data_IF_744388696492
#
_entry.id   IF_744388696492
#
_cell.length_a   1.000
_cell.length_b   1.000
_cell.length_c   1.000
_cell.angle_alpha   90.00
_cell.angle_beta   90.00
_cell.angle_gamma   90.00
#
_symmetry.space_group_name_H-M   'P 1'
#
loop_
_entity.id
_entity.type
_entity.pdbx_description
1 polymer ?
#
# COMPACT_ATOMS: atom_id res chain seq x y z
N UNK A 1 24.25 -7.10 11.99
CA UNK A 1 22.87 -7.86 12.65
C UNK A 1 22.25 -7.50 11.71
N UNK A 2 21.38 -8.21 10.38
CA UNK A 2 20.74 -8.25 9.62
C UNK A 2 19.48 -7.82 10.50
N UNK A 3 18.10 -6.59 10.24
CA UNK A 3 16.72 -6.43 10.58
C UNK A 3 16.04 -7.72 10.37
N UNK A 4 14.93 -8.00 11.60
CA UNK A 4 14.59 -9.59 10.69
C UNK A 4 13.43 -8.70 9.69
N UNK A 5 12.77 -9.93 8.50
CA UNK A 5 12.09 -9.71 7.79
C UNK A 5 10.92 -10.37 8.16
N UNK A 6 9.78 -9.57 8.26
CA UNK A 6 8.50 -10.46 8.14
C UNK A 6 7.73 -10.11 6.84
N UNK A 7 6.92 -11.16 6.34
CA UNK A 7 6.21 -11.01 5.24
C UNK A 7 4.88 -9.77 5.75
N UNK A 8 4.00 -9.62 4.77
CA UNK A 8 2.88 -8.94 4.79
C UNK A 8 1.80 -10.11 5.95
N UNK A 9 1.97 -10.96 5.71
CA UNK A 9 0.71 -11.97 7.03
C UNK A 9 1.42 -11.71 8.28
N UNK A 10 2.76 -12.11 8.74
CA UNK A 10 3.35 -11.91 9.73
C UNK A 10 3.04 -10.21 10.17
N UNK A 11 3.20 -9.24 9.12
CA UNK A 11 3.05 -7.77 9.70
C UNK A 11 1.51 -7.73 10.41
N UNK A 12 0.61 -8.33 9.46
CA UNK A 12 -1.01 -8.97 9.69
C UNK A 12 -1.10 -9.35 11.54
N UNK A 13 -0.07 -10.76 11.18
CA UNK A 13 -0.28 -11.09 12.61
C UNK A 13 0.14 -10.55 14.05
N UNK A 14 1.09 -9.46 13.88
CA UNK A 14 2.19 -8.70 14.67
C UNK A 14 1.10 -8.09 15.14
N UNK A 15 0.51 -7.41 13.81
CA UNK A 15 -0.56 -6.11 14.32
C UNK A 15 -2.24 -6.98 14.91
N UNK A 16 -2.27 -7.98 14.88
CA UNK A 16 -3.28 -8.81 15.49
C UNK A 16 -3.19 -9.10 17.16
N UNK A 17 -1.83 -9.17 17.12
CA UNK A 17 -1.17 -9.18 18.50
C UNK A 17 -2.09 -7.87 19.50
N UNK A 18 -2.28 -7.04 19.29
CA UNK A 18 -2.79 -5.95 20.02
C UNK A 18 -3.92 -6.22 20.54
N UNK A 19 -4.93 -6.96 20.06
CA UNK A 19 -6.13 -7.30 20.96
C UNK A 19 -6.07 -8.48 22.01
N UNK A 20 -4.68 -9.45 22.60
CA UNK A 20 -4.36 -10.39 23.27
C UNK A 20 -4.25 -9.76 24.30
N UNK A 21 -4.77 -10.48 25.93
CA UNK A 21 -4.62 -10.02 26.92
C UNK A 21 -3.30 -9.83 27.48
N UNK A 22 -1.98 -9.31 27.36
CA UNK A 22 -0.94 -9.26 27.72
C UNK A 22 -0.71 -8.80 28.77
N UNK A 23 0.82 -9.71 29.23
CA UNK A 23 1.18 -8.65 30.59
C UNK A 23 3.02 -8.96 31.03
N UNK A 24 3.32 -8.04 31.83
CA UNK A 24 4.72 -7.86 31.29
C UNK A 24 5.26 -9.45 31.46
N UNK A 25 6.62 -9.07 30.80
CA UNK A 25 7.31 -10.74 30.85
C UNK A 25 6.70 -12.03 29.93
N UNK A 26 5.54 -11.47 29.38
CA UNK A 26 5.43 -12.75 28.45
C UNK A 26 5.75 -12.61 26.93
N UNK A 27 6.06 -14.21 26.78
CA UNK A 27 6.51 -13.75 25.53
C UNK A 27 5.95 -13.96 24.45
N UNK A 28 6.03 -13.64 23.56
CA UNK A 28 5.33 -13.18 22.25
C UNK A 28 5.56 -14.14 20.86
N UNK A 29 5.03 -14.70 20.52
CA UNK A 29 5.49 -15.82 19.72
C UNK A 29 4.55 -15.21 17.92
N UNK A 30 4.80 -15.51 16.90
CA UNK A 30 3.87 -15.78 15.66
C UNK A 30 3.61 -17.15 15.35
N UNK A 31 2.15 -17.38 14.96
CA UNK A 31 1.55 -18.62 14.71
C UNK A 31 2.49 -19.70 13.99
N UNK A 32 3.72 -19.17 13.29
CA UNK A 32 4.98 -19.73 12.57
C UNK A 32 5.54 -20.33 13.48
N UNK A 33 5.32 -20.21 14.93
CA UNK A 33 6.68 -20.57 16.15
C UNK A 33 7.68 -19.47 16.15
N UNK A 34 7.93 -18.73 15.49
CA UNK A 34 8.60 -17.01 14.99
C UNK A 34 8.73 -16.65 16.52
N UNK A 35 9.92 -16.11 17.21
CA UNK A 35 9.25 -15.90 18.52
C UNK A 35 9.84 -14.15 18.23
N UNK A 36 9.00 -13.48 18.87
CA UNK A 36 8.45 -11.78 18.18
C UNK A 36 9.45 -11.15 19.18
N UNK A 37 9.23 -11.38 20.48
CA UNK A 37 10.00 -10.63 21.60
C UNK A 37 9.63 -10.98 23.09
N UNK A 38 9.59 -10.30 24.11
CA UNK A 38 8.89 -10.20 25.33
C UNK A 38 7.98 -8.66 25.85
N UNK A 39 7.07 -9.18 26.04
CA UNK A 39 6.39 -8.01 26.89
C UNK A 39 7.12 -6.82 27.54
N UNK A 40 7.55 -5.90 27.80
CA UNK A 40 8.66 -5.05 28.19
C UNK A 40 7.92 -3.71 29.35
N UNK A 41 6.70 -3.71 28.30
CA UNK A 41 5.61 -2.74 29.02
C UNK A 41 4.27 -2.87 28.31
N UNK A 42 3.30 -2.94 29.22
CA UNK A 42 1.83 -2.70 29.25
C UNK A 42 0.60 -0.74 29.44
N UNK A 43 0.30 -0.68 28.48
CA UNK A 43 0.41 0.69 28.62
C UNK A 43 -1.23 0.79 29.06
N UNK A 44 -2.28 1.37 29.80
CA UNK A 44 -3.44 1.25 29.80
C UNK A 44 -3.92 2.70 30.78
N UNK A 45 -4.20 3.61 29.74
CA UNK A 45 -3.94 4.95 30.64
C UNK A 45 -5.73 5.67 30.43
N UNK A 46 -5.81 6.94 31.44
CA UNK A 46 -7.04 7.88 31.31
C UNK A 46 -7.74 8.48 30.20
N UNK A 47 -6.42 8.57 28.83
CA UNK A 47 -6.06 8.87 27.73
C UNK A 47 -7.07 8.44 26.80
N UNK A 48 -7.41 7.12 27.14
CA UNK A 48 -7.56 5.73 25.98
C UNK A 48 -6.52 5.14 25.26
N UNK A 49 -5.72 5.21 25.85
CA UNK A 49 -4.33 4.27 25.31
C UNK A 49 -4.16 3.37 25.65
N UNK A 50 -4.09 2.46 25.04
CA UNK A 50 -4.01 0.91 24.66
C UNK A 50 -2.72 0.39 24.06
N UNK A 51 -1.85 0.29 24.65
CA UNK A 51 -0.35 0.15 23.93
C UNK A 51 0.79 -0.82 24.22
N UNK A 52 1.70 -1.68 23.37
CA UNK A 52 2.84 -3.23 24.65
C UNK A 52 3.86 -2.68 23.72
N UNK A 53 4.51 -2.60 24.78
CA UNK A 53 6.07 -2.81 23.62
C UNK A 53 6.75 -3.80 24.14
N UNK A 54 7.61 -4.30 23.25
CA UNK A 54 8.20 -5.95 23.19
C UNK A 54 9.41 -5.62 22.62
N UNK A 55 10.48 -6.07 23.63
CA UNK A 55 11.59 -6.41 23.25
C UNK A 55 12.19 -7.41 22.87
N UNK A 56 12.66 -7.75 21.55
CA UNK A 56 13.28 -8.47 20.78
C UNK A 56 14.70 -9.22 21.77
N UNK A 57 14.53 -9.80 22.77
CA UNK A 57 15.87 -10.14 23.47
C UNK A 57 15.69 -11.86 23.90
N UNK A 58 16.71 -12.71 24.45
CA UNK A 58 16.42 -13.99 25.13
C UNK A 58 16.14 -13.82 26.27
N UNK A 59 16.07 -12.72 26.82
CA UNK A 59 15.42 -12.45 28.56
C UNK A 59 15.00 -11.53 28.25
N UNK A 60 14.16 -11.31 29.78
CA UNK A 60 13.13 -9.71 29.84
C UNK A 60 13.82 -8.80 29.89
N UNK A 61 13.60 -7.44 29.64
CA UNK A 61 14.50 -6.43 30.30
C UNK A 61 13.16 -5.25 30.68
N UNK A 62 13.57 -5.15 31.92
CA UNK A 62 12.63 -3.82 32.26
C UNK A 62 13.18 -2.74 31.85
N UNK A 63 11.68 -1.72 31.12
CA UNK A 63 12.42 -0.41 31.18
C UNK A 63 12.99 0.43 31.73
N UNK A 64 12.98 0.40 33.26
CA UNK A 64 14.21 0.48 34.40
C UNK A 64 15.15 -0.34 35.13
N UNK A 65 15.64 -1.11 33.97
CA UNK A 65 17.10 -1.73 34.29
C UNK A 65 18.12 -0.95 34.02
N UNK A 66 19.03 -1.34 34.64
CA UNK A 66 20.38 -0.69 34.39
C UNK A 66 20.76 -0.91 32.98
N UNK A 67 21.10 0.51 32.42
CA UNK A 67 21.85 1.09 31.08
C UNK A 67 22.01 -0.03 30.53
N UNK A 68 23.27 -0.69 30.45
CA UNK A 68 24.09 -1.91 29.98
C UNK A 68 23.06 -2.83 29.96
N UNK A 69 22.31 -3.09 30.45
CA UNK A 69 20.86 -4.58 29.40
C UNK A 69 20.19 -3.87 28.88
N UNK A 70 19.71 -2.57 29.20
CA UNK A 70 19.01 -2.04 28.22
C UNK A 70 19.80 -1.80 26.76
N UNK A 71 21.15 -1.42 26.75
CA UNK A 71 21.89 -1.07 25.37
C UNK A 71 21.88 -2.94 24.39
N UNK A 72 21.66 -3.82 25.37
CA UNK A 72 21.28 -5.22 24.77
C UNK A 72 20.31 -5.37 23.69
N UNK A 73 19.35 -4.35 23.81
CA UNK A 73 17.72 -4.52 23.31
C UNK A 73 18.40 -3.84 21.83
N UNK A 74 18.23 -4.96 20.58
CA UNK A 74 18.82 -4.10 19.49
C UNK A 74 17.83 -4.39 18.85
N UNK A 75 16.12 -4.48 18.82
CA UNK A 75 14.77 -4.53 18.15
C UNK A 75 13.46 -3.80 19.51
N UNK A 76 12.83 -3.53 19.10
CA UNK A 76 12.03 -3.34 19.81
C UNK A 76 10.14 -2.95 18.91
N UNK A 77 9.50 -3.65 19.13
CA UNK A 77 8.01 -3.27 18.74
C UNK A 77 7.00 -3.08 19.52
N UNK A 78 6.63 -1.82 18.78
CA UNK A 78 5.35 -1.24 19.77
C UNK A 78 3.99 -1.34 18.96
N UNK A 79 3.16 -1.86 19.62
CA UNK A 79 1.83 -2.43 19.21
C UNK A 79 0.64 -1.11 19.74
N UNK A 80 -0.32 -0.73 19.03
CA UNK A 80 -1.19 0.40 19.57
C UNK A 80 -2.80 -0.34 19.48
N UNK A 81 -3.22 -0.64 20.56
CA UNK A 81 -4.90 -1.28 20.18
C UNK A 81 -5.74 -0.36 20.03
N UNK A 82 -6.10 -0.85 18.60
CA UNK A 82 -8.05 -0.23 18.36
C UNK A 82 -8.62 -0.03 19.29
N UNK A 83 -9.98 0.18 19.11
CA UNK A 83 -11.48 0.19 19.69
C UNK A 83 -12.08 -1.01 20.48
N UNK A 84 -11.94 -1.07 21.97
CA UNK A 84 -12.30 -1.84 22.78
C UNK A 84 -13.72 -2.29 22.33
N UNK A 85 -14.08 -4.11 22.26
CA UNK A 85 -15.39 -4.05 21.09
C UNK A 85 -15.19 -4.33 19.43
N UNK A 86 -14.76 -4.44 19.15
CA UNK A 86 -14.52 -5.13 17.48
C UNK A 86 -14.48 -6.60 17.57
N UNK A 87 -13.97 -6.81 18.41
CA UNK A 87 -13.21 -8.04 19.15
C UNK A 87 -14.13 -8.90 19.76
N UNK A 88 -15.01 -8.77 20.08
CA UNK A 88 -16.12 -8.97 21.27
C UNK A 88 -17.64 -9.27 20.51
N UNK A 89 -17.94 -8.26 19.08
CA UNK A 89 -19.20 -8.65 18.55
C UNK A 89 -18.92 -8.90 17.33
N UNK A 90 -19.18 -10.31 17.46
CA UNK A 90 -19.21 -11.60 16.79
C UNK A 90 -21.26 -11.11 15.62
N UNK A 91 -21.57 -10.96 16.95
CA UNK A 91 -23.21 -10.71 16.68
C UNK A 91 -24.17 -10.08 15.86
N UNK A 92 -23.70 -8.30 16.05
CA UNK A 92 -24.47 -7.80 15.40
C UNK A 92 -23.55 -6.98 14.75
N UNK A 93 -24.37 -7.10 13.09
CA UNK A 93 -23.77 -6.17 11.92
C UNK A 93 -24.11 -4.74 12.29
N UNK A 94 -24.86 -4.39 12.51
CA UNK A 94 -25.56 -2.58 12.29
C UNK A 94 -24.91 -1.77 13.50
N UNK A 95 -24.65 -2.32 14.78
CA UNK A 95 -24.39 -1.53 15.76
C UNK A 95 -22.91 -1.07 15.92
N UNK A 96 -21.64 -1.76 15.15
CA UNK A 96 -20.15 -1.80 15.34
C UNK A 96 -19.77 -0.60 14.71
N UNK A 97 -20.38 -0.66 13.86
CA UNK A 97 -20.10 0.97 12.48
C UNK A 97 -20.95 2.77 13.38
N UNK A 98 -22.20 2.19 14.08
CA UNK A 98 -22.47 3.51 14.89
C UNK A 98 -21.58 3.72 16.05
N UNK A 99 -21.26 2.43 16.79
CA UNK A 99 -20.13 2.35 18.09
C UNK A 99 -18.60 3.18 17.54
N UNK A 100 -18.05 2.79 16.45
CA UNK A 100 -16.87 3.24 15.97
C UNK A 100 -17.00 4.79 15.63
N UNK A 101 -17.97 4.95 14.59
CA UNK A 101 -18.05 6.54 14.15
C UNK A 101 -18.46 7.26 15.41
N UNK A 102 -19.70 6.75 16.36
CA UNK A 102 -19.67 7.94 17.90
C UNK A 102 -19.05 8.40 18.36
N UNK A 103 -17.86 7.28 18.37
CA UNK A 103 -16.70 7.62 19.45
C UNK A 103 -15.63 8.55 18.49
N UNK A 104 -15.27 8.48 17.78
CA UNK A 104 -14.37 8.70 16.67
C UNK A 104 -15.14 9.98 15.98
N UNK A 105 -16.62 10.67 16.43
CA UNK A 105 -17.19 11.65 15.29
C UNK A 105 -16.10 12.67 14.94
N UNK A 106 -15.36 13.18 16.15
CA UNK A 106 -14.90 14.27 16.24
C UNK A 106 -13.38 14.39 15.45
N UNK A 107 -13.38 12.96 15.70
CA UNK A 107 -11.59 13.20 14.52
C UNK A 107 -11.61 12.46 13.48
N UNK A 108 -12.95 12.05 13.17
CA UNK A 108 -13.53 11.67 11.68
C UNK A 108 -13.82 13.13 11.01
N UNK A 109 -14.52 14.08 11.65
CA UNK A 109 -14.81 15.20 11.26
C UNK A 109 -13.25 16.00 11.07
N UNK A 110 -12.33 16.29 11.64
CA UNK A 110 -11.50 17.05 11.93
C UNK A 110 -10.43 16.18 10.20
N UNK A 111 -10.62 14.97 10.05
CA UNK A 111 -9.45 14.35 8.95
C UNK A 111 -10.88 14.74 7.34
N UNK A 112 -12.12 14.79 7.96
CA UNK A 112 -12.99 14.89 6.79
C UNK A 112 -13.15 16.78 6.02
N UNK A 113 -13.06 17.41 7.08
CA UNK A 113 -12.92 18.90 6.85
C UNK A 113 -11.22 19.17 7.35
N UNK A 114 -10.60 18.85 6.90
CA UNK A 114 -8.98 18.69 7.07
C UNK A 114 -8.77 20.16 8.17
N UNK A 115 -9.52 19.84 9.29
CA UNK A 115 -9.17 20.80 10.01
C UNK A 115 -7.45 20.68 11.30
N UNK A 116 -6.80 21.33 11.10
CA UNK A 116 -5.97 21.19 11.92
C UNK A 116 -6.77 21.95 13.57
N UNK A 117 -6.18 21.14 14.17
CA UNK A 117 -6.35 21.31 16.11
C UNK A 117 -5.46 20.91 16.97
N UNK A 118 -5.80 21.21 18.08
CA UNK A 118 -4.84 20.02 19.11
C UNK A 118 -5.38 18.44 19.01
N UNK A 119 -4.65 17.27 18.73
CA UNK A 119 -4.17 16.59 19.12
C UNK A 119 -5.06 15.74 20.02
N UNK A 120 -5.77 14.58 20.09
CA UNK A 120 -6.80 14.09 21.04
C UNK A 120 -5.88 13.77 22.21
N UNK A 121 -6.23 13.80 23.25
CA UNK A 121 -5.49 13.56 24.42
C UNK A 121 -4.32 11.73 24.33
N UNK A 122 -5.44 10.94 22.98
CA UNK A 122 -4.90 9.68 22.91
C UNK A 122 -3.85 9.48 21.85
N UNK A 123 -3.54 10.28 21.24
CA UNK A 123 -2.84 10.08 20.12
C UNK A 123 -0.80 10.59 20.51
N UNK A 124 -1.48 12.57 21.67
CA UNK A 124 -0.27 12.65 22.16
C UNK A 124 0.24 11.56 23.39
N UNK A 125 -0.28 11.03 24.12
CA UNK A 125 0.00 9.59 24.80
C UNK A 125 0.56 8.76 23.82
N UNK A 126 0.00 8.47 23.13
CA UNK A 126 0.80 7.49 21.88
C UNK A 126 2.01 7.64 21.97
N UNK A 127 2.22 9.16 21.40
CA UNK A 127 3.87 9.39 21.01
C UNK A 127 4.56 9.80 22.15
N UNK A 128 3.93 10.11 23.32
CA UNK A 128 4.95 10.23 24.62
C UNK A 128 5.00 8.58 25.09
N UNK A 129 4.74 7.43 24.74
CA UNK A 129 5.04 5.79 24.80
C UNK A 129 5.60 5.98 23.69
N UNK A 130 5.99 5.99 22.15
CA UNK A 130 6.98 5.83 21.59
C UNK A 130 8.59 6.48 21.73
N UNK A 131 8.23 7.70 22.00
CA UNK A 131 9.37 8.42 22.68
C UNK A 131 9.71 8.16 24.07
N UNK A 132 8.77 7.27 25.25
CA UNK A 132 9.52 6.96 26.39
C UNK A 132 10.15 5.58 26.29
N UNK A 133 9.88 4.82 25.42
CA UNK A 133 10.29 3.42 24.52
C UNK A 133 11.85 3.52 23.86
N UNK A 134 12.14 4.83 23.09
CA UNK A 134 13.15 5.32 22.75
C UNK A 134 13.99 5.55 23.73
N UNK A 135 13.57 5.83 24.36
CA UNK A 135 14.54 6.53 25.46
C UNK A 135 15.31 5.41 26.41
N UNK A 136 14.12 4.59 26.46
CA UNK A 136 14.44 3.32 27.42
C UNK A 136 15.59 2.29 27.10
N UNK A 137 15.01 2.06 26.05
CA UNK A 137 15.98 1.32 24.69
C UNK A 137 16.93 2.07 23.70
N UNK A 138 18.02 2.80 24.22
CA UNK A 138 18.75 3.82 23.37
C UNK A 138 19.45 3.03 22.07
N UNK A 139 19.72 2.18 21.89
CA UNK A 139 20.59 1.43 20.96
C UNK A 139 19.38 0.34 19.92
N UNK A 140 18.36 0.41 20.01
CA UNK A 140 17.45 -0.33 19.51
C UNK A 140 16.65 0.04 18.54
N UNK A 141 16.37 -0.45 17.07
CA UNK A 141 15.38 0.00 15.99
C UNK A 141 14.14 -0.34 16.58
N UNK A 142 13.10 0.38 15.91
CA UNK A 142 11.53 0.71 16.44
C UNK A 142 10.65 0.06 15.28
N UNK A 143 10.30 -0.77 15.40
CA UNK A 143 8.69 -1.02 14.74
C UNK A 143 7.61 -0.60 15.16
N UNK A 144 6.56 0.05 14.02
CA UNK A 144 5.38 0.28 15.10
C UNK A 144 4.21 -0.22 14.16
N UNK A 145 2.93 -0.60 14.84
CA UNK A 145 1.72 -1.56 14.66
C UNK A 145 0.95 -0.63 14.85
N UNK A 146 -0.23 -0.74 14.23
CA UNK A 146 -1.77 -0.70 14.72
C UNK A 146 -2.88 -0.66 13.90
N UNK A 147 -3.80 -1.32 14.44
CA UNK A 147 -5.49 -1.42 13.42
C UNK A 147 -6.32 -0.61 13.63
N UNK A 148 -7.14 -0.50 13.12
CA UNK A 148 -8.03 0.98 13.31
C UNK A 148 -7.69 2.15 13.82
N UNK A 149 -8.50 2.35 15.32
CA UNK A 149 -8.22 3.56 16.07
C UNK A 149 -6.55 3.33 16.01
N UNK A 150 -5.96 2.21 16.41
CA UNK A 150 -4.69 2.06 16.94
C UNK A 150 -3.30 2.75 15.52
N UNK A 151 -4.06 2.61 14.46
CA UNK A 151 -3.23 3.07 13.86
C UNK A 151 -2.90 3.96 13.21
N UNK A 152 -4.10 5.03 13.77
CA UNK A 152 -4.29 6.43 14.02
C UNK A 152 -2.98 6.74 15.25
N UNK A 153 -2.94 6.39 16.34
CA UNK A 153 -1.88 6.20 17.18
C UNK A 153 -1.06 6.24 16.54
N UNK A 154 -0.66 4.69 15.99
CA UNK A 154 1.17 4.63 15.70
C UNK A 154 1.22 5.56 14.46
N UNK A 155 0.52 5.85 13.59
CA UNK A 155 0.43 7.27 12.73
C UNK A 155 1.16 8.59 12.87
N UNK A 156 0.60 8.90 14.56
CA UNK A 156 0.71 9.94 15.42
C UNK A 156 2.24 9.93 16.01
N UNK A 157 2.46 9.15 16.49
CA UNK A 157 3.24 8.45 17.09
C UNK A 157 4.36 8.81 16.22
N UNK A 158 4.97 8.00 15.23
CA UNK A 158 5.74 7.96 14.15
C UNK A 158 5.57 9.82 13.96
N UNK A 159 5.11 10.37 13.81
CA UNK A 159 4.86 11.85 13.63
C UNK A 159 5.55 12.57 13.66
N UNK A 160 5.30 12.77 15.45
CA UNK A 160 5.99 13.11 16.54
C UNK A 160 7.35 13.46 16.77
N UNK A 161 7.62 12.36 15.73
CA UNK A 161 9.41 12.30 16.25
C UNK A 161 10.01 13.18 16.12
N UNK A 162 10.97 13.54 16.75
CA UNK A 162 12.03 14.80 16.08
C UNK A 162 12.65 13.52 14.73
N UNK A 163 13.56 14.47 14.27
CA UNK A 163 14.50 13.66 13.17
C UNK A 163 15.42 12.48 13.23
N UNK A 164 16.14 13.11 14.54
CA UNK A 164 17.11 12.60 15.05
C UNK A 164 16.34 11.07 15.43
N UNK A 165 15.21 10.75 16.53
CA UNK A 165 14.71 9.72 16.80
C UNK A 165 14.27 8.98 15.59
N UNK A 166 13.69 9.56 14.48
CA UNK A 166 13.07 9.16 13.13
C UNK A 166 13.77 8.31 12.18
N UNK A 167 15.32 8.48 12.44
CA UNK A 167 16.51 7.11 12.23
C UNK A 167 16.21 5.81 12.48
N UNK A 168 15.70 6.10 13.76
CA UNK A 168 15.77 4.67 15.04
C UNK A 168 14.61 3.99 14.45
N UNK A 169 13.32 4.33 13.20
CA UNK A 169 12.15 3.84 13.34
C UNK A 169 12.81 3.01 11.97
N UNK A 170 12.34 1.67 12.05
CA UNK A 170 12.48 0.64 11.13
C UNK A 170 11.68 0.79 10.20
N UNK A 171 10.38 0.66 10.80
CA UNK A 171 9.00 0.32 10.06
C UNK A 171 8.13 0.63 10.75
N UNK A 172 7.31 0.89 10.03
CA UNK A 172 5.58 1.29 10.19
C UNK A 172 4.59 0.50 9.57
N UNK A 173 3.35 -0.31 10.59
CA UNK A 173 2.46 -1.29 9.40
C UNK A 173 0.99 -0.71 10.29
N UNK A 174 0.64 0.43 9.15
CA UNK A 174 -1.11 0.26 9.77
C UNK A 174 -1.89 0.17 9.02
N UNK A 175 -3.20 -0.37 9.53
CA UNK A 175 -4.06 -1.48 8.79
C UNK A 175 -5.34 -0.80 9.51
N UNK A 176 -6.39 -1.09 8.08
CA UNK A 176 -7.52 -0.60 8.43
C UNK A 176 -8.15 1.05 9.31
N UNK A 177 -7.38 1.92 9.02
CA UNK A 177 -7.12 2.86 9.82
C UNK A 177 -7.32 4.15 9.41
N UNK A 178 -8.00 5.53 9.82
CA UNK A 178 -7.83 6.46 9.28
C UNK A 178 -6.50 7.81 8.96
N UNK A 179 -6.55 8.09 7.74
CA UNK A 179 -5.58 9.16 7.17
C UNK A 179 -5.51 10.01 8.29
N UNK A 180 -4.61 10.42 9.02
CA UNK A 180 -4.53 11.44 9.88
C UNK A 180 -3.29 12.29 9.24
N UNK A 181 -2.64 12.56 8.19
CA UNK A 181 -2.11 13.27 7.73
C UNK A 181 -2.48 15.37 7.71
N UNK A 182 -3.57 15.00 7.54
CA UNK A 182 -4.55 16.97 7.49
C UNK A 182 -4.49 17.03 9.41
N UNK A 183 -4.39 16.22 10.33
CA UNK A 183 -4.52 16.97 11.57
C UNK A 183 -3.10 17.15 11.95
N UNK A 184 -2.36 16.76 11.64
CA UNK A 184 -0.63 17.06 11.64
C UNK A 184 -0.12 18.30 11.68
N UNK A 185 0.51 18.65 12.69
CA UNK A 185 1.39 20.17 12.51
C UNK A 185 2.14 20.25 11.41
N UNK A 186 2.52 21.16 10.66
CA UNK A 186 3.57 21.26 10.05
C UNK A 186 5.26 20.82 10.28
N UNK A 187 5.61 20.45 11.40
CA UNK A 187 6.92 19.86 12.28
C UNK A 187 6.57 18.63 11.75
N UNK A 188 5.28 17.71 12.28
CA UNK A 188 5.04 16.25 12.29
C UNK A 188 4.67 15.65 10.16
N UNK A 189 4.38 16.74 9.80
CA UNK A 189 4.04 16.32 7.75
C UNK A 189 5.48 16.13 7.89
N UNK A 190 6.65 17.25 8.14
CA UNK A 190 8.23 16.88 7.52
C UNK A 190 8.52 15.90 7.98
N UNK A 191 8.00 14.95 8.66
CA UNK A 191 8.73 13.75 9.93
C UNK A 191 8.31 12.93 8.96
N UNK A 192 6.68 12.58 9.12
CA UNK A 192 5.48 12.19 8.21
C UNK A 192 6.14 11.83 6.91
N UNK A 193 6.36 12.79 5.86
CA UNK A 193 6.95 13.22 4.45
C UNK A 193 8.01 12.20 4.39
N UNK A 194 9.06 12.75 5.49
CA UNK A 194 10.49 11.97 5.30
C UNK A 194 10.18 10.08 5.26
N UNK A 195 9.22 9.97 6.25
CA UNK A 195 9.52 8.37 7.02
C UNK A 195 8.53 7.81 5.72
N UNK A 196 7.43 8.39 5.26
CA UNK A 196 6.75 7.93 3.69
C UNK A 196 7.95 7.63 2.25
N UNK A 197 8.44 8.86 2.48
CA UNK A 197 9.37 8.75 1.18
C UNK A 197 10.20 7.83 1.46
N UNK A 198 11.16 7.36 2.91
CA UNK A 198 11.63 6.26 3.02
C UNK A 198 11.35 5.15 2.41
N UNK A 199 10.19 5.04 2.24
CA UNK A 199 9.97 3.59 1.98
C UNK A 199 9.46 2.70 3.32
N UNK A 200 9.36 3.63 4.71
CA UNK A 200 9.02 2.47 5.98
C UNK A 200 8.02 2.35 6.40
N UNK A 201 6.91 3.77 6.34
CA UNK A 201 5.56 3.29 6.98
C UNK A 201 4.37 3.01 5.67
N UNK A 202 4.16 1.93 5.85
CA UNK A 202 2.79 1.62 4.88
C UNK A 202 1.22 1.74 5.86
N UNK A 203 0.28 1.78 4.84
CA UNK A 203 -1.15 1.72 5.57
C UNK A 203 -1.74 1.07 4.37
N UNK A 204 -2.35 -0.28 4.93
CA UNK A 204 -3.06 -1.78 4.54
C UNK A 204 -4.22 -0.77 4.64
N UNK A 205 -5.32 0.07 3.26
CA UNK A 205 -6.34 -0.23 3.28
C UNK A 205 -7.16 -0.88 2.37
N UNK A 206 -8.51 -1.42 2.65
CA UNK A 206 -9.27 -1.96 1.93
C UNK A 206 -10.06 -0.63 1.83
N UNK A 207 -10.72 -0.82 0.39
CA UNK A 207 -12.15 0.37 0.08
C UNK A 207 -13.26 -0.50 0.49
N UNK A 208 -13.53 -1.44 0.80
CA UNK A 208 -14.68 -2.60 0.88
C UNK A 208 -15.20 -1.77 2.81
N UNK A 209 -13.74 -1.84 3.42
CA UNK A 209 -14.01 -1.19 4.72
C UNK A 209 -14.44 0.09 4.87
N UNK A 210 -15.15 0.69 5.97
CA UNK A 210 -15.92 2.08 6.10
C UNK A 210 -14.77 2.74 7.19
N UNK A 211 -14.19 2.07 7.79
CA UNK A 211 -13.17 3.14 8.87
C UNK A 211 -11.58 3.41 8.18
N UNK A 212 -11.50 3.37 7.23
CA UNK A 212 -10.41 4.05 6.22
C UNK A 212 -10.61 5.46 5.45
N UNK A 213 -10.66 6.45 6.52
CA UNK A 213 -11.16 7.52 5.29
C UNK A 213 -10.03 8.47 5.53
N UNK A 214 -9.92 9.34 4.67
CA UNK A 214 -9.36 10.55 4.31
C UNK A 214 -8.20 9.99 3.84
N UNK A 215 -7.85 8.77 2.75
CA UNK A 215 -7.60 8.48 1.47
C UNK A 215 -7.77 8.81 0.09
N UNK A 216 -7.03 9.66 -0.73
CA UNK A 216 -7.32 9.69 -2.19
C UNK A 216 -5.75 9.86 -2.76
N UNK A 217 -5.86 9.58 -4.28
CA UNK A 217 -4.68 9.51 -4.65
C UNK A 217 -4.24 11.12 -4.69
N UNK A 218 -4.65 12.16 -4.58
CA UNK A 218 -4.10 13.25 -4.59
C UNK A 218 -3.99 14.29 -3.32
N UNK A 219 -4.58 12.96 -2.18
CA UNK A 219 -4.31 13.69 -0.52
C UNK A 219 -2.90 13.11 -0.18
N UNK A 220 -2.07 14.43 0.74
CA UNK A 220 -1.55 13.72 1.15
C UNK A 220 -1.45 12.38 2.56
N UNK A 221 -0.44 11.78 3.07
CA UNK A 221 -0.95 10.89 4.23
C UNK A 221 0.62 9.99 4.59
N UNK A 222 0.12 9.58 5.99
CA UNK A 222 1.42 9.47 6.99
C UNK A 222 1.69 7.38 6.24
N UNK A 223 2.83 7.30 5.64
CA UNK A 223 2.85 6.60 4.83
C UNK A 223 2.67 6.02 3.46
N UNK A 224 2.91 5.01 3.05
CA UNK A 224 2.77 4.73 1.40
C UNK A 224 1.12 3.80 1.27
N UNK A 225 -0.03 4.16 0.94
CA UNK A 225 -1.62 3.40 1.11
C UNK A 225 -0.93 2.37 0.07
N UNK A 226 -1.56 0.96 0.64
CA UNK A 226 -1.40 -0.41 -0.30
C UNK A 226 -2.90 -0.78 0.24
N UNK A 227 -3.54 -0.64 -1.11
CA UNK A 227 -5.09 -0.93 -1.19
C UNK A 227 -5.11 -2.14 -1.44
N UNK A 228 -6.04 -2.78 -0.74
CA UNK A 228 -5.80 -4.53 -0.25
C UNK A 228 -6.94 -5.12 -1.32
N UNK A 229 -6.79 -5.37 -2.10
CA UNK A 229 -7.17 -6.57 -2.83
C UNK A 229 -8.13 -7.91 -1.93
N UNK A 230 -9.31 -7.40 -1.33
CA UNK A 230 -9.96 -8.25 -0.58
C UNK A 230 -10.99 -8.94 -0.82
N UNK A 231 -11.80 -10.00 0.07
CA UNK A 231 -13.03 -10.85 -0.30
C UNK A 231 -13.90 -10.23 0.18
N UNK A 232 -15.34 -9.66 -0.36
CA UNK A 232 -17.01 -9.65 0.79
C UNK A 232 -17.10 -10.23 1.34
N UNK A 233 -16.77 -9.74 2.66
CA UNK A 233 -17.48 -10.06 4.15
C UNK A 233 -18.17 -9.76 4.72
N UNK A 234 -18.63 -10.37 6.18
CA UNK A 234 -19.35 -9.48 7.06
C UNK A 234 -18.42 -8.40 7.62
N UNK A 235 -19.25 -7.28 7.85
CA UNK A 235 -18.91 -5.55 7.61
C UNK A 235 -17.63 -5.62 8.98
N UNK A 236 -17.90 -6.19 10.44
CA UNK A 236 -16.51 -6.64 11.25
C UNK A 236 -15.61 -7.14 10.50
N UNK A 237 -15.86 -8.35 10.04
CA UNK A 237 -14.78 -9.05 9.26
C UNK A 237 -13.82 -8.09 8.23
N UNK A 238 -14.54 -7.63 7.69
CA UNK A 238 -13.88 -6.78 6.25
C UNK A 238 -13.47 -5.48 7.14
N UNK A 239 -13.47 -4.97 8.38
CA UNK A 239 -12.98 -3.88 9.52
C UNK A 239 -11.53 -4.41 9.73
N UNK A 240 -11.73 -5.96 10.27
CA UNK A 240 -10.40 -6.81 10.50
C UNK A 240 -9.80 -7.46 9.33
N UNK A 241 -9.01 -8.10 9.63
CA UNK A 241 -8.68 -9.02 8.55
C UNK A 241 -9.32 -10.01 7.97
N UNK A 242 -10.67 -10.36 7.67
CA UNK A 242 -10.60 -11.37 7.16
C UNK A 242 -11.47 -11.51 5.57
N UNK A 243 -11.57 -10.68 5.18
CA UNK A 243 -11.02 -9.87 3.87
C UNK A 243 -10.19 -10.15 2.67
N UNK A 244 -9.08 -10.16 3.63
CA UNK A 244 -7.49 -10.58 3.42
C UNK A 244 -6.97 -11.36 2.35
N UNK A 245 -6.03 -11.43 1.38
CA UNK A 245 -5.69 -12.15 0.72
C UNK A 245 -4.30 -12.34 0.50
N UNK A 246 -3.79 -13.29 0.80
CA UNK A 246 -2.33 -13.84 0.27
C UNK A 246 -1.25 -14.21 -0.64
N UNK A 247 -0.65 -13.50 -1.46
CA UNK A 247 0.52 -14.56 -2.56
C UNK A 247 0.82 -15.73 -1.52
N UNK A 248 1.88 -16.27 -2.16
CA UNK A 248 2.70 -17.50 -1.75
C UNK A 248 3.40 -17.37 -1.14
N UNK A 249 3.91 -16.12 -1.01
CA UNK A 249 5.30 -15.48 -0.23
C UNK A 249 4.61 -14.75 0.93
N UNK A 250 3.70 -15.10 1.38
CA UNK A 250 2.84 -14.11 2.43
C UNK A 250 2.38 -13.03 1.87
N UNK A 251 2.61 -12.26 1.06
CA UNK A 251 2.27 -10.66 0.88
C UNK A 251 0.63 -10.55 0.47
N UNK A 252 0.39 -9.50 0.90
CA UNK A 252 -0.64 -8.88 0.95
C UNK A 252 -1.16 -8.76 -0.28
N UNK A 253 -1.89 -9.56 -1.02
CA UNK A 253 -3.00 -9.17 -2.49
C UNK A 253 -3.22 -7.49 -2.69
N UNK A 254 -2.81 -6.50 -3.57
CA UNK A 254 -2.97 -5.09 -3.94
C UNK A 254 -3.82 -5.09 -4.71
N UNK A 255 -4.98 -4.65 -4.60
CA UNK A 255 -6.12 -4.00 -5.79
C UNK A 255 -5.41 -2.99 -6.67
N UNK A 256 -4.61 -3.46 -7.73
CA UNK A 256 -4.08 -2.55 -8.67
C UNK A 256 -4.42 -1.76 -9.74
N UNK A 257 -6.15 -1.92 -9.53
CA UNK A 257 -6.56 -1.04 -10.60
C UNK A 257 -6.03 -0.89 -11.83
N UNK A 258 -4.88 -1.43 -12.37
CA UNK A 258 -4.18 -1.11 -13.25
C UNK A 258 -3.32 -0.04 -13.17
N UNK A 259 -3.02 1.04 -12.04
CA UNK A 259 -2.59 1.83 -11.03
C UNK A 259 -0.60 1.26 -11.40
N UNK A 260 -0.07 2.20 -12.19
CA UNK A 260 1.49 1.56 -12.54
C UNK A 260 2.09 1.59 -10.88
N UNK A 261 2.06 2.65 -9.99
CA UNK A 261 2.74 2.28 -9.10
C UNK A 261 2.29 1.50 -8.09
N UNK A 262 0.85 1.03 -8.24
CA UNK A 262 0.93 0.33 -7.39
C UNK A 262 1.08 -1.60 -7.64
N UNK A 263 0.95 -1.10 -9.21
CA UNK A 263 1.78 -2.68 -9.74
C UNK A 263 3.27 -2.72 -9.59
N UNK A 264 3.54 -1.23 -9.11
CA UNK A 264 5.09 -1.54 -8.67
C UNK A 264 5.33 -1.64 -7.43
N UNK A 265 4.33 -1.56 -6.63
CA UNK A 265 4.15 -1.67 -5.45
C UNK A 265 4.24 -3.10 -5.22
N UNK A 266 2.90 -3.76 -5.34
CA UNK A 266 3.05 -5.40 -5.70
C UNK A 266 4.31 -6.28 -6.47
N UNK A 267 4.38 -5.60 -7.00
CA UNK A 267 6.14 -6.41 -7.92
C UNK A 267 7.13 -6.19 -6.40
N UNK A 268 7.30 -5.30 -5.91
CA UNK A 268 8.61 -4.85 -4.88
C UNK A 268 7.84 -5.84 -3.73
N UNK A 269 6.80 -5.96 -3.46
CA UNK A 269 6.63 -7.42 -2.18
C UNK A 269 6.97 -8.74 -2.77
N UNK A 270 6.77 -9.25 -3.96
CA UNK A 270 7.20 -10.25 -4.56
C UNK A 270 9.01 -10.54 -4.66
N UNK A 271 9.30 -9.42 -4.82
CA UNK A 271 10.75 -9.79 -4.95
C UNK A 271 11.10 -10.01 -3.35
N UNK A 272 10.70 -9.46 -2.49
CA UNK A 272 11.24 -9.46 -1.03
C UNK A 272 10.60 -10.47 -0.26
N UNK A 273 9.44 -11.02 -0.90
CA UNK A 273 9.16 -12.34 -0.82
C UNK A 273 10.11 -13.68 -1.15
N UNK A 274 10.23 -13.50 -2.01
CA UNK A 274 11.56 -14.22 -3.21
C UNK A 274 12.89 -13.84 -2.85
N UNK A 275 13.37 -12.38 -1.97
CA UNK A 275 14.54 -12.64 -1.08
C UNK A 275 14.43 -13.55 0.25
N UNK A 276 13.41 -13.27 0.69
CA UNK A 276 13.23 -14.19 2.33
C UNK A 276 13.28 -15.57 1.92
N UNK A 277 13.03 -16.20 0.72
CA UNK A 277 12.67 -17.92 0.38
C UNK A 277 14.01 -17.68 0.10
N UNK A 278 15.10 -17.00 -0.29
CA UNK A 278 16.70 -17.08 -0.48
C UNK A 278 17.59 -16.98 0.60
N UNK A 279 17.24 -16.50 1.76
CA UNK A 279 17.51 -16.60 3.08
C UNK A 279 17.38 -17.29 3.70
N UNK A 280 16.05 -18.35 3.45
CA UNK A 280 15.95 -19.54 4.10
C UNK A 280 16.82 -20.29 3.58
N UNK A 281 16.61 -20.74 2.54
CA UNK A 281 17.32 -21.72 1.46
C UNK A 281 19.12 -21.44 2.20
N UNK A 282 19.19 -20.24 2.48
CA UNK A 282 20.56 -19.79 2.80
C UNK A 282 21.01 -20.48 4.14
N UNK A 283 20.29 -20.56 4.65
CA UNK A 283 19.94 -21.17 6.69
C UNK A 283 20.40 -22.33 6.42
N UNK A 284 19.59 -22.95 5.32
CA UNK A 284 20.12 -24.58 5.36
C UNK A 284 21.68 -25.03 4.68
N UNK A 285 22.00 -23.77 4.37
CA UNK A 285 23.56 -24.43 3.67
C UNK A 285 23.59 -23.17 2.40
N UNK A 286 24.51 -24.16 1.44
CA UNK A 286 24.65 -23.12 0.28
C UNK A 286 23.88 -23.59 -0.86
N UNK A 287 23.36 -22.44 -1.43
CA UNK A 287 22.46 -22.95 -2.74
C UNK A 287 22.67 -23.78 -3.41
N UNK A 288 21.51 -24.71 -3.94
CA UNK A 288 21.53 -26.14 -4.75
C UNK A 288 21.82 -24.94 -6.22
N UNK A 289 22.00 -25.66 -7.36
CA UNK A 289 21.75 -25.43 -8.40
C UNK A 289 20.30 -25.15 -8.77
N UNK A 290 19.28 -26.00 -8.30
CA UNK A 290 17.80 -26.39 -8.59
C UNK A 290 17.28 -24.70 -7.67
N UNK A 291 17.75 -24.44 -6.34
CA UNK A 291 17.81 -23.53 -5.95
C UNK A 291 17.58 -21.96 -6.49
N UNK A 292 18.96 -21.93 -7.17
CA UNK A 292 19.64 -20.92 -7.52
C UNK A 292 18.94 -21.06 -9.26
N UNK A 293 18.18 -21.30 -9.86
CA UNK A 293 17.36 -20.79 -10.91
C UNK A 293 16.18 -20.51 -10.32
N UNK A 294 15.62 -21.77 -9.25
CA UNK A 294 14.32 -20.71 -9.01
C UNK A 294 14.36 -19.85 -8.71
N UNK A 295 15.14 -19.07 -7.86
CA UNK A 295 15.18 -17.68 -7.36
C UNK A 295 14.84 -16.74 -8.78
N UNK A 296 16.11 -16.99 -10.08
CA UNK A 296 16.23 -16.20 -10.91
C UNK A 296 14.76 -16.39 -11.85
N UNK A 297 14.39 -17.58 -12.16
CA UNK A 297 13.33 -17.75 -12.48
C UNK A 297 12.09 -16.58 -12.06
N UNK A 298 12.22 -17.02 -10.65
CA UNK A 298 10.95 -16.41 -9.86
C UNK A 298 10.85 -14.52 -9.86
N UNK A 299 12.63 -14.33 -9.70
CA UNK A 299 12.62 -12.66 -9.68
C UNK A 299 12.16 -12.11 -11.16
N UNK A 300 12.75 -13.06 -12.07
CA UNK A 300 12.90 -12.96 -13.53
C UNK A 300 10.84 -12.99 -13.80
N UNK A 301 10.35 -13.83 -13.64
CA UNK A 301 9.09 -13.63 -13.48
C UNK A 301 8.39 -12.25 -12.94
N UNK A 302 8.30 -12.07 -11.91
CA UNK A 302 7.96 -11.30 -11.30
C UNK A 302 8.02 -9.68 -11.63
N UNK A 303 9.24 -9.39 -12.04
CA UNK A 303 10.09 -8.25 -12.84
C UNK A 303 9.18 -8.25 -14.34
N UNK A 304 8.87 -9.08 -14.71
CA UNK A 304 8.44 -9.40 -16.38
C UNK A 304 6.59 -9.51 -16.35
N UNK A 305 6.17 -9.89 -15.37
CA UNK A 305 4.81 -9.46 -15.39
C UNK A 305 4.21 -8.14 -14.52
N UNK A 306 5.31 -7.39 -13.55
CA UNK A 306 4.98 -6.16 -13.64
C UNK A 306 5.30 -5.50 -14.43
N UNK A 307 5.81 -5.67 -15.54
CA UNK A 307 6.11 -4.65 -16.67
C UNK A 307 5.35 -4.62 -17.31
N UNK A 308 5.13 -5.99 -17.87
CA UNK A 308 3.39 -6.19 -18.50
C UNK A 308 2.36 -5.73 -18.59
N UNK A 309 2.23 -5.39 -17.03
CA UNK A 309 0.62 -5.16 -16.72
C UNK A 309 0.76 -3.26 -16.69
N UNK A 310 1.97 -2.86 -16.34
CA UNK A 310 2.55 -1.36 -16.53
C UNK A 310 2.09 -1.07 -18.02
N UNK A 311 2.75 -1.72 -18.78
CA UNK A 311 2.55 -1.25 -20.10
C UNK A 311 1.59 -1.44 -21.16
N UNK A 312 0.82 -2.61 -20.92
CA UNK A 312 -0.81 -3.01 -21.14
C UNK A 312 -1.74 -1.74 -20.61
N UNK A 313 -1.36 -1.72 -19.45
CA UNK A 313 -2.41 -0.61 -18.55
C UNK A 313 -2.19 1.20 -19.49
N UNK A 314 -0.95 1.71 -19.66
CA UNK A 314 -0.33 2.58 -20.55
C UNK A 314 -1.17 2.52 -22.35
N UNK A 315 -0.69 1.47 -22.81
CA UNK A 315 -0.94 1.38 -24.51
C UNK A 315 -2.80 1.65 -24.43
N UNK A 316 -3.13 0.88 -23.65
CA UNK A 316 -4.90 0.95 -23.03
C UNK A 316 -5.45 2.53 -23.01
N UNK A 317 -4.35 3.11 -22.30
CA UNK A 317 -4.65 4.52 -22.03
C UNK A 317 -4.72 5.55 -23.20
N UNK A 318 -3.37 5.03 -23.75
CA UNK A 318 -3.08 5.74 -25.22
C UNK A 318 -4.53 6.00 -25.97
N UNK A 319 -4.65 4.43 -26.15
CA UNK A 319 -5.74 3.60 -27.08
C UNK A 319 -7.53 4.54 -27.16
N UNK A 320 -7.75 4.36 -25.78
CA UNK A 320 -8.69 5.48 -25.57
C UNK A 320 -9.40 6.56 -25.61
N UNK A 321 -7.56 7.33 -25.77
CA UNK A 321 -7.42 8.82 -25.63
C UNK A 321 -7.47 8.93 -27.19
N UNK A 322 -6.47 8.41 -27.87
CA UNK A 322 -6.98 8.67 -29.69
C UNK A 322 -8.02 8.22 -30.34
N UNK A 323 -9.08 7.08 -29.59
CA UNK A 323 -10.36 6.47 -30.08
C UNK A 323 -11.27 8.26 -29.44
N UNK A 324 -10.98 8.64 -28.90
CA UNK A 324 -11.75 10.00 -28.06
C UNK A 324 -11.69 11.15 -29.21
N UNK A 325 -10.26 11.07 -29.18
CA UNK A 325 -9.88 12.36 -30.68
C UNK A 325 -10.46 11.78 -31.69
N UNK A 326 -10.30 10.65 -32.29
CA UNK A 326 -11.32 10.41 -33.60
C UNK A 326 -12.50 10.44 -33.50
N UNK A 327 -12.99 10.33 -32.63
CA UNK A 327 -14.38 10.71 -31.91
C UNK A 327 -15.06 12.07 -32.03
N UNK A 328 -13.81 13.27 -31.47
CA UNK A 328 -13.93 14.74 -31.64
C UNK A 328 -14.08 15.43 -32.83
N UNK A 329 -12.55 14.88 -33.36
CA UNK A 329 -12.54 15.54 -34.90
C UNK A 329 -13.72 14.97 -35.98
N UNK A 330 -14.20 13.90 -35.75
CA UNK A 330 -15.31 13.88 -36.41
C UNK A 330 -16.46 14.32 -35.98
N UNK A 331 -17.05 14.25 -34.64
CA UNK A 331 -17.63 15.66 -34.19
C UNK A 331 -17.58 16.98 -34.33
N UNK A 332 -16.45 17.54 -34.18
CA UNK A 332 -16.00 18.82 -34.38
C UNK A 332 -16.49 19.15 -35.65
N UNK A 333 -16.07 18.31 -37.00
CA UNK A 333 -16.33 18.67 -38.35
C UNK A 333 -18.25 18.43 -39.14
N UNK A 334 -18.76 18.15 -38.01
CA UNK A 334 -20.39 17.88 -38.20
C UNK A 334 -20.98 19.02 -37.75
N UNK A 335 -20.39 19.69 -36.51
CA UNK A 335 -20.33 20.76 -35.96
C UNK A 335 -20.25 21.92 -36.63
N UNK A 336 -18.74 21.89 -37.04
CA UNK A 336 -18.88 23.05 -38.13
C UNK A 336 -19.51 23.49 -39.48
N UNK A 337 -19.84 22.15 -39.71
CA UNK A 337 -20.75 22.58 -40.88
C UNK A 337 -22.04 22.26 -40.67
N UNK A 338 -22.62 22.32 -39.44
CA UNK A 338 -24.24 22.79 -39.23
C UNK A 338 -23.89 24.76 -38.81
N UNK A 339 -22.84 24.43 -38.10
CA UNK A 339 -22.94 26.26 -37.77
C UNK A 339 -22.35 26.97 -39.31
N UNK A 340 -21.49 26.64 -40.39
CA UNK A 340 -21.55 26.85 -41.87
C UNK A 340 -23.15 26.88 -42.11
N UNK A 341 -23.82 26.25 -42.00
CA UNK A 341 -25.32 26.37 -42.64
C UNK A 341 -26.05 27.25 -41.52
N UNK A 342 -26.17 27.60 -40.47
CA UNK A 342 -26.68 27.83 -39.90
C UNK A 342 -26.39 29.64 -40.01
N UNK A 343 -24.96 30.22 -40.00
CA UNK A 343 -24.72 31.23 -40.76
C UNK A 343 -24.32 31.62 -41.94
N UNK A 344 -24.66 31.18 -42.59
CA UNK A 344 -24.55 30.70 -44.30
C UNK A 344 -25.89 30.82 -44.64
N UNK A 345 -27.39 30.65 -44.04
CA UNK A 345 -28.58 29.99 -44.62
C UNK A 345 -29.12 30.95 -45.86
N UNK A 346 -28.20 31.64 -46.50
CA UNK A 346 -28.53 32.64 -48.00
C UNK A 346 -27.59 31.68 -49.00
N UNK A 347 -26.45 30.92 -48.25
CA UNK A 347 -25.56 30.16 -49.37
C UNK A 347 -26.01 29.21 -49.81
N UNK A 348 -25.43 29.17 -50.57
CA UNK A 348 -25.51 27.38 -51.32
C UNK A 348 -24.37 26.32 -50.72
N UNK A 349 -24.34 25.08 -50.23
CA UNK A 349 -23.69 24.36 -49.61
C UNK A 349 -22.35 23.90 -50.10
N UNK A 350 -21.56 24.61 -50.99
CA UNK A 350 -20.52 24.90 -52.23
C UNK A 350 -19.85 26.05 -51.51
N UNK A 351 -21.12 27.15 -51.82
CA UNK A 351 -20.24 28.53 -50.99
C UNK A 351 -20.07 28.93 -49.73
N UNK A 352 -20.85 27.60 -49.01
CA UNK A 352 -20.17 27.55 -47.27
C UNK A 352 -19.13 26.85 -47.22
N UNK A 353 -18.92 25.92 -48.10
CA UNK A 353 -17.22 24.95 -48.06
C UNK A 353 -16.55 25.93 -48.36
N UNK A 354 -16.79 26.75 -49.55
CA UNK A 354 -15.81 27.67 -49.82
C UNK A 354 -15.05 28.95 -49.35
N UNK A 355 -16.34 29.17 -48.60
CA UNK A 355 -15.82 30.15 -47.08
C UNK A 355 -14.96 29.66 -45.95
N UNK A 356 -15.30 28.16 -45.94
CA UNK A 356 -14.42 27.90 -44.97
C UNK A 356 -12.89 27.41 -45.36
N UNK A 357 -13.12 27.06 -46.25
CA UNK A 357 -11.62 26.69 -46.97
C UNK A 357 -10.46 27.66 -46.86
N UNK A 358 -11.12 29.01 -47.19
CA UNK A 358 -10.72 30.39 -47.05
C UNK A 358 -9.93 30.77 -45.88
N UNK A 359 -10.22 29.54 -44.75
CA UNK A 359 -9.93 30.10 -43.74
C UNK A 359 -8.86 28.71 -42.94
N UNK A 360 -8.75 28.04 -44.08
CA UNK A 360 -8.08 26.96 -43.51
C UNK A 360 -9.20 25.67 -43.04
N UNK A 361 -10.37 25.91 -42.65
CA UNK A 361 -11.44 24.82 -41.78
C UNK A 361 -12.17 24.12 -43.09
N UNK A 362 -11.19 22.73 -43.35
CA UNK A 362 -10.93 21.96 -44.20
C UNK A 362 -11.68 20.52 -43.42
N UNK A 363 -12.93 19.65 -44.14
CA UNK A 363 -13.13 18.56 -43.42
C UNK A 363 -11.55 17.63 -43.53
N UNK A 364 -10.56 17.98 -44.46
CA UNK A 364 -9.59 17.19 -44.39
C UNK A 364 -8.58 18.01 -43.06
N UNK A 365 -8.22 18.97 -42.76
CA UNK A 365 -7.40 19.42 -41.64
C UNK A 365 -7.98 19.28 -40.39
N UNK A 366 -9.69 18.69 -40.58
CA UNK A 366 -10.12 18.90 -39.13
C UNK A 366 -10.80 17.22 -39.14
N UNK A 367 -10.65 16.57 -39.63
CA UNK A 367 -11.15 15.09 -39.59
C UNK A 367 -9.82 14.57 -40.66
N UNK A 368 -10.06 14.46 -41.68
CA UNK A 368 -9.45 13.05 -42.18
C UNK A 368 -8.18 12.86 -41.92
N UNK A 369 -7.17 13.88 -41.71
CA UNK A 369 -5.82 13.74 -41.46
C UNK A 369 -5.70 13.91 -40.12
N UNK A 370 -6.48 14.25 -39.22
CA UNK A 370 -6.20 13.68 -38.01
C UNK A 370 -6.32 12.35 -37.66
N UNK A 371 -7.72 11.91 -37.86
CA UNK A 371 -8.38 10.17 -37.96
C UNK A 371 -7.29 9.42 -38.38
N UNK A 372 -6.52 9.68 -39.70
CA UNK A 372 -5.89 8.99 -40.64
C UNK A 372 -4.52 8.91 -39.53
N UNK A 373 -4.14 10.05 -38.87
CA UNK A 373 -3.09 9.87 -38.19
C UNK A 373 -3.17 8.99 -36.98
N UNK A 374 -4.09 9.41 -36.21
CA UNK A 374 -4.94 8.32 -34.68
C UNK A 374 -5.03 6.98 -35.00
N UNK A 375 -5.68 6.88 -36.29
CA UNK A 375 -5.64 5.20 -36.52
C UNK A 375 -4.06 4.60 -36.24
N UNK A 376 -3.30 5.30 -37.61
CA UNK A 376 -1.84 4.81 -37.98
C UNK A 376 -1.49 4.61 -36.60
N UNK A 377 -1.40 5.26 -35.35
CA UNK A 377 -0.78 5.08 -33.97
C UNK A 377 -1.21 4.03 -33.19
N UNK A 378 -2.85 4.43 -33.46
CA UNK A 378 -3.28 2.64 -32.62
C UNK A 378 -2.87 1.50 -33.46
N UNK A 379 -2.57 1.46 -34.35
CA UNK A 379 -2.43 0.05 -35.68
C UNK A 379 -0.50 0.01 -35.01
N UNK A 380 -0.13 0.89 -34.64
CA UNK A 380 1.28 1.02 -33.99
C UNK A 380 1.55 0.66 -32.85
N UNK A 381 0.50 0.91 -31.90
CA UNK A 381 0.70 0.76 -30.24
C UNK A 381 -0.29 -0.70 -30.38
N UNK A 382 -1.26 -1.31 -30.94
CA UNK A 382 -1.24 -2.87 -31.30
C UNK A 382 0.00 -3.55 -31.55
N UNK A 383 0.19 -3.33 -32.50
CA UNK A 383 1.97 -4.03 -32.84
C UNK A 383 2.78 -4.26 -31.53
N UNK A 384 3.23 -2.97 -31.16
CA UNK A 384 4.15 -3.28 -30.10
C UNK A 384 3.47 -3.90 -29.12
N UNK A 385 2.44 -4.16 -28.21
CA UNK A 385 1.77 -4.43 -27.28
C UNK A 385 1.72 -6.05 -27.95
N UNK A 386 1.73 -6.45 -29.17
CA UNK A 386 1.35 -7.64 -29.58
C UNK A 386 3.32 -8.61 -29.19
N UNK A 387 4.07 -7.81 -29.75
CA UNK A 387 5.53 -8.09 -29.80
C UNK A 387 5.77 -8.41 -28.30
N UNK A 388 5.35 -7.29 -27.34
CA UNK A 388 5.63 -7.21 -25.97
C UNK A 388 5.05 -8.90 -25.08
N UNK A 389 3.81 -8.88 -25.72
CA UNK A 389 3.41 -9.94 -25.27
C UNK A 389 3.87 -11.42 -25.60
N UNK A 390 4.41 -11.39 -27.23
CA UNK A 390 5.30 -12.64 -27.50
C UNK A 390 6.57 -13.06 -26.91
N UNK A 391 7.66 -11.39 -26.81
CA UNK A 391 8.38 -11.38 -25.91
C UNK A 391 8.61 -12.04 -24.29
N UNK A 392 7.16 -11.92 -23.62
CA UNK A 392 7.03 -12.13 -22.32
C UNK A 392 6.55 -14.02 -22.47
N UNK A 393 5.64 -14.02 -23.66
CA UNK A 393 5.65 -15.66 -23.61
C UNK A 393 7.09 -16.55 -23.70
N UNK A 394 7.63 -15.77 -24.64
CA UNK A 394 8.90 -16.75 -24.62
C UNK A 394 9.90 -16.78 -23.29
N UNK A 395 9.70 -15.90 -22.59
CA UNK A 395 10.27 -15.53 -21.54
C UNK A 395 9.60 -16.72 -20.55
N UNK A 396 8.68 -16.68 -20.62
CA UNK A 396 7.47 -17.95 -19.33
C UNK A 396 8.06 -19.13 -20.18
N UNK A 397 7.95 -19.82 -21.28
CA UNK A 397 8.09 -21.04 -21.87
C UNK A 397 9.60 -21.10 -21.35
N UNK A 398 10.49 -20.04 -21.70
CA UNK A 398 11.72 -20.58 -21.36
C UNK A 398 12.60 -20.90 -19.72
N UNK A 399 11.46 -19.70 -18.77
CA UNK A 399 11.82 -20.58 -17.70
C UNK A 399 11.34 -21.84 -17.19
N UNK A 400 9.46 -22.07 -17.52
CA UNK A 400 9.10 -23.15 -17.65
C UNK A 400 10.15 -24.50 -17.89
N UNK A 401 10.52 -24.53 -19.20
CA UNK A 401 11.34 -25.66 -19.55
C UNK A 401 12.82 -25.90 -18.78
N UNK A 402 13.13 -24.74 -18.17
CA UNK A 402 14.05 -24.64 -17.14
C UNK A 402 13.81 -25.35 -15.51
N UNK A 403 12.47 -25.25 -15.57
CA UNK A 403 12.00 -25.87 -14.14
C UNK A 403 11.45 -27.17 -14.56
N UNK A 404 10.88 -27.50 -15.60
CA UNK A 404 10.33 -29.01 -15.97
C UNK A 404 11.72 -29.74 -16.25
N UNK A 405 13.07 -29.46 -16.73
CA UNK A 405 13.49 -30.41 -17.06
C UNK A 405 14.52 -30.72 -15.53
N UNK A 406 14.10 -30.66 -14.59
CA UNK A 406 14.56 -30.64 -13.33
C UNK A 406 13.78 -31.14 -12.64
N UNK A 407 14.07 -32.27 -12.04
CA UNK A 407 13.28 -33.26 -11.41
C UNK A 407 13.37 -32.52 -10.00
N UNK A 408 14.01 -31.71 -9.56
CA UNK A 408 14.04 -31.65 -7.85
C UNK A 408 13.52 -30.00 -8.20
N UNK A 409 13.67 -29.36 -8.93
CA UNK A 409 12.52 -28.05 -9.29
C UNK A 409 10.76 -28.29 -8.94
N UNK A 410 10.54 -29.31 -9.59
CA UNK A 410 8.98 -29.31 -9.38
C UNK A 410 8.89 -29.35 -7.80
N UNK A 411 9.20 -30.07 -7.13
CA UNK A 411 8.80 -29.58 -5.43
C UNK A 411 8.50 -28.37 -4.88
N UNK A 412 9.00 -27.49 -5.51
CA UNK A 412 9.25 -26.00 -5.21
C UNK A 412 7.95 -24.98 -6.15
N UNK A 413 7.63 -25.24 -7.01
CA UNK A 413 6.01 -24.64 -7.69
C UNK A 413 4.84 -24.89 -8.13
N UNK A 414 4.61 -25.69 -6.95
CA UNK A 414 3.32 -26.08 -6.98
C UNK A 414 2.12 -25.30 -5.51
#
# INVERSE_FOLDING_TARGET
MSLRYYSDKEHVEIAAKEYEDWKLGYDVYLEDGKFLGIISQVINNLSGEQSFVITHTDRFVSSVAPLPERLAVKEVTVLYRGSTGLDKVKEQTGDVWQDWVVNNVDMARKILAAEQGAAPPQLRSSAETLKEAMRHYPNAQFFVYGHSLGSMNGQYAVADLSLEESRRLSGGCFFQGPNIYTVLTPSQRVTADLLTRSGKLHNYVDEKDLVPIGYSKDKPMVGRMRPVLSKKVGWVDQHMWGGYQYDQFGNVLLDTKGEPDVIGLETQQRLAGIENVKRHFLAKGSLSSAQKIFLDASQAKAITSGYKKTVETEISELKKWFQTEIKNANELWQTTKLDARYWGASLTHYEELEALDSWGVTERSIRIDPVNEYERTVATLRKSEEELERLLRNIEQTINRHVDSDHELSHYLF
#
